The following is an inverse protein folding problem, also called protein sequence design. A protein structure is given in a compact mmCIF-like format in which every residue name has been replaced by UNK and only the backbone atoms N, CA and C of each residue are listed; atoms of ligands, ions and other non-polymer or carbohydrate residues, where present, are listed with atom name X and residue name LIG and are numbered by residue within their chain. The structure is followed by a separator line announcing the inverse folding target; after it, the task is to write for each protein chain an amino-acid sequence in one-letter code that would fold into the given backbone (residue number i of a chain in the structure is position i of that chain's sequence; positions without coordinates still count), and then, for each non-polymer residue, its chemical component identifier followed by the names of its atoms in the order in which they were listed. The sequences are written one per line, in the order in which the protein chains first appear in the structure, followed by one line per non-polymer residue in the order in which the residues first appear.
data_IF_961677773211
#
_entry.id   IF_961677773211
#
_cell.length_a   1.000
_cell.length_b   1.000
_cell.length_c   1.000
_cell.angle_alpha   90.00
_cell.angle_beta   90.00
_cell.angle_gamma   90.00
#
_symmetry.space_group_name_H-M   'P 1'
#
loop_
_entity.id
_entity.type
_entity.pdbx_description
1 polymer ?
#
# COMPACT_ATOMS: atom_id res chain seq x y z
N UNK A 1 -18.89 7.55 -5.48
CA UNK A 1 -19.11 8.14 -6.93
C UNK A 1 -18.68 7.24 -7.41
N UNK A 2 -17.66 7.47 -7.76
CA UNK A 2 -16.49 6.66 -8.81
C UNK A 2 -16.59 4.92 -8.68
N UNK A 3 -16.74 4.61 -7.67
CA UNK A 3 -16.94 3.15 -7.25
C UNK A 3 -18.38 2.38 -7.69
N UNK A 4 -19.28 2.88 -7.44
CA UNK A 4 -20.66 2.64 -8.76
C UNK A 4 -20.70 2.77 -9.29
N UNK A 5 -20.13 3.95 -9.83
CA UNK A 5 -20.20 4.16 -11.31
C UNK A 5 -19.63 3.29 -12.15
N UNK A 6 -18.50 2.45 -11.65
CA UNK A 6 -17.60 1.29 -12.46
C UNK A 6 -18.08 0.29 -12.20
N UNK A 7 -19.33 0.09 -11.63
CA UNK A 7 -19.57 -1.30 -10.58
C UNK A 7 -17.91 -1.88 -10.09
N UNK A 8 -17.71 -1.21 -9.49
CA UNK A 8 -16.15 -1.66 -8.62
C UNK A 8 -16.63 -2.05 -7.13
N UNK A 9 -15.85 -3.12 -6.25
CA UNK A 9 -16.11 -3.31 -5.10
C UNK A 9 -15.01 -3.36 -4.23
N UNK A 10 -13.84 -2.39 -4.98
CA UNK A 10 -12.98 -1.66 -4.26
C UNK A 10 -11.85 -1.41 -5.30
N UNK A 11 -11.40 -0.45 -4.89
CA UNK A 11 -10.06 0.22 -5.82
C UNK A 11 -8.82 -0.34 -5.11
N UNK A 12 -7.75 -0.12 -5.88
CA UNK A 12 -6.40 -0.18 -5.23
C UNK A 12 -5.33 0.76 -5.92
N UNK A 13 -4.34 1.09 -5.30
CA UNK A 13 -3.55 1.66 -5.88
C UNK A 13 -1.89 1.44 -4.70
N UNK A 14 -0.69 1.91 -5.24
CA UNK A 14 0.77 1.79 -4.52
C UNK A 14 0.41 3.18 -3.46
N UNK A 15 0.83 2.50 -2.29
CA UNK A 15 0.59 3.13 -1.03
C UNK A 15 1.31 4.26 -1.38
N UNK A 16 2.88 3.99 -1.56
CA UNK A 16 4.06 5.02 -1.84
C UNK A 16 5.00 4.53 -2.37
N UNK A 17 6.03 5.57 -2.66
CA UNK A 17 7.58 5.14 -3.73
C UNK A 17 8.60 4.15 -2.56
N UNK A 18 9.12 3.17 -2.85
CA UNK A 18 10.07 2.69 -2.06
C UNK A 18 11.15 3.48 -1.21
N UNK A 19 11.55 3.21 -0.32
CA UNK A 19 12.18 3.77 0.87
C UNK A 19 13.57 4.69 0.09
N UNK A 20 13.29 5.98 0.62
CA UNK A 20 14.71 6.83 0.44
C UNK A 20 15.81 6.91 1.39
N UNK A 21 17.09 7.17 1.17
CA UNK A 21 17.87 7.34 2.21
C UNK A 21 17.35 8.74 3.57
N UNK A 22 17.70 8.60 4.39
CA UNK A 22 17.63 10.06 5.17
C UNK A 22 18.14 11.05 4.76
N UNK A 23 18.19 12.17 4.30
CA UNK A 23 18.52 13.20 3.68
C UNK A 23 18.52 14.21 5.00
N UNK A 24 19.28 15.21 5.76
CA UNK A 24 19.22 15.72 6.84
C UNK A 24 19.41 17.27 6.24
N UNK A 25 19.49 17.45 5.09
CA UNK A 25 19.61 19.06 4.10
C UNK A 25 18.69 18.84 3.19
N UNK A 26 18.39 18.10 2.51
CA UNK A 26 16.91 18.06 1.28
C UNK A 26 15.58 17.52 2.24
N UNK A 27 15.72 16.61 2.85
CA UNK A 27 14.61 15.95 3.76
C UNK A 27 14.24 14.90 2.88
N UNK A 28 12.89 15.00 3.10
CA UNK A 28 12.25 13.45 2.51
C UNK A 28 11.72 13.71 0.94
N UNK A 29 12.73 12.49 0.30
CA UNK A 29 12.47 12.49 -0.75
C UNK A 29 11.42 11.46 -1.54
N UNK A 30 9.66 12.42 -1.20
CA UNK A 30 9.18 11.88 -1.33
C UNK A 30 8.67 11.90 -2.82
N UNK A 31 8.05 10.74 -3.67
CA UNK A 31 7.74 10.78 -4.94
C UNK A 31 6.07 10.32 -5.74
N UNK A 32 5.72 10.73 -4.31
CA UNK A 32 4.17 10.08 -4.39
C UNK A 32 3.79 9.07 -3.55
N UNK A 33 2.67 8.83 -3.75
CA UNK A 33 1.51 8.09 -2.65
C UNK A 33 0.30 8.34 -2.72
N UNK A 34 -0.54 6.94 -2.27
CA UNK A 34 -1.92 7.24 -2.74
C UNK A 34 -2.68 7.40 -1.31
N UNK A 35 -2.30 7.48 -0.07
CA UNK A 35 -2.64 7.64 1.27
C UNK A 35 -3.25 8.72 1.77
N UNK A 36 -3.34 9.73 1.12
CA UNK A 36 -4.44 11.35 1.15
C UNK A 36 -5.26 10.65 1.25
N UNK A 37 -5.60 10.57 0.03
CA UNK A 37 -7.68 10.38 -0.24
C UNK A 37 -7.54 9.37 0.95
N UNK A 38 -7.34 8.37 1.19
CA UNK A 38 -7.88 7.12 1.79
C UNK A 38 -8.05 8.05 3.58
N UNK A 39 -7.01 8.08 3.35
CA UNK A 39 -7.06 9.44 5.50
C UNK A 39 -8.18 10.18 5.13
N UNK A 40 -8.71 10.55 4.22
CA UNK A 40 -9.49 11.70 4.15
C UNK A 40 -11.03 11.09 4.40
N UNK A 41 -11.05 9.72 3.71
CA UNK A 41 -12.24 9.11 3.34
C UNK A 41 -12.66 7.97 3.86
N UNK A 42 -11.68 7.81 5.57
CA UNK A 42 -12.27 7.39 7.15
C UNK A 42 -12.35 5.45 6.22
N UNK A 43 -12.37 5.07 5.31
CA UNK A 43 -12.33 3.67 4.89
C UNK A 43 -11.07 3.29 3.95
N UNK A 44 -9.71 2.82 4.75
CA UNK A 44 -8.53 2.15 4.24
C UNK A 44 -8.23 1.16 4.72
N UNK A 45 -7.78 -0.07 4.09
CA UNK A 45 -6.83 -0.99 4.93
C UNK A 45 -5.64 -0.42 4.01
N UNK A 46 -4.75 -0.34 5.73
CA UNK A 46 -3.40 -0.01 5.38
C UNK A 46 -2.56 -1.16 5.30
N UNK A 47 -1.08 -1.03 4.61
CA UNK A 47 -0.55 -1.46 3.53
C UNK A 47 -0.27 -3.14 3.72
N UNK A 48 -0.61 -3.83 2.63
CA UNK A 48 -0.12 -5.37 2.61
C UNK A 48 1.06 -4.99 1.39
N UNK A 49 1.75 -6.30 1.74
CA UNK A 49 2.87 -6.05 0.83
C UNK A 49 2.83 -6.36 -0.77
N UNK A 50 2.87 -5.43 -1.35
CA UNK A 50 2.89 -5.93 -3.20
C UNK A 50 3.72 -6.48 -3.81
N UNK A 51 5.32 -6.15 -3.12
CA UNK A 51 6.66 -6.45 -3.77
C UNK A 51 7.88 -6.08 -3.34
N UNK A 52 8.70 -5.81 -3.57
CA UNK A 52 10.39 -5.51 -3.90
C UNK A 52 10.94 -4.99 -4.88
N UNK A 53 11.01 -3.17 -4.68
CA UNK A 53 11.77 -2.61 -5.80
C UNK A 53 13.47 -2.80 -4.82
N UNK A 54 14.02 -3.63 -6.26
CA UNK A 54 15.67 -4.01 -5.13
C UNK A 54 15.13 -4.83 -3.64
N UNK A 55 15.92 -4.16 -2.93
CA UNK A 55 15.88 -4.97 -1.44
C UNK A 55 14.39 -3.88 -0.85
N UNK A 56 13.87 -3.27 -1.02
CA UNK A 56 12.79 -2.28 -0.59
C UNK A 56 11.56 -2.71 -0.77
N UNK A 57 10.67 -3.05 0.34
CA UNK A 57 9.41 -3.05 0.32
C UNK A 57 8.50 -1.88 -0.48
N UNK A 58 7.60 -2.61 -1.30
CA UNK A 58 6.20 -1.95 -1.98
C UNK A 58 5.21 -2.45 -1.43
N UNK A 59 4.08 -1.35 -0.38
CA UNK A 59 2.70 -1.86 -0.53
C UNK A 59 1.91 -1.20 -1.46
N UNK A 60 1.20 -2.54 -1.24
CA UNK A 60 -0.35 -1.50 -2.36
C UNK A 60 -1.29 -1.19 -0.99
N UNK A 61 -2.48 -0.38 -1.44
CA UNK A 61 -3.91 -0.28 -0.55
C UNK A 61 -4.84 -0.31 -1.21
N UNK A 62 -5.68 -0.81 -0.18
CA UNK A 62 -7.22 -1.38 -0.98
C UNK A 62 -8.24 -0.42 -0.02
N UNK A 63 -8.81 0.38 -0.85
CA UNK A 63 -10.01 1.11 -0.94
C UNK A 63 -11.51 0.99 -1.04
N UNK A 64 -12.27 1.39 -0.22
CA UNK A 64 -13.21 1.17 -0.30
C UNK A 64 -14.49 1.92 -0.32
N UNK A 65 -16.03 1.70 0.03
CA UNK A 65 -17.43 2.97 0.76
C UNK A 65 -16.96 2.27 2.23
N UNK A 66 -18.04 3.47 2.68
CA UNK A 66 -18.19 3.09 4.22
C UNK A 66 -18.80 1.65 4.53
N UNK A 67 -18.00 1.01 5.79
CA UNK A 67 -19.30 -0.18 5.88
C UNK A 67 -18.67 -1.15 5.30
N UNK A 68 -18.05 -1.33 4.63
CA UNK A 68 -18.24 -2.43 4.00
C UNK A 68 -16.13 -3.00 4.28
N UNK A 69 -15.36 -3.25 5.28
CA UNK A 69 -14.89 -2.97 6.50
C UNK A 69 -14.49 -4.86 6.20
N UNK A 70 -15.49 -5.55 5.97
CA UNK A 70 -15.48 -7.15 6.08
C UNK A 70 -15.02 -7.87 4.59
N UNK A 71 -15.19 -6.97 3.28
CA UNK A 71 -15.53 -7.48 2.06
C UNK A 71 -13.43 -6.85 1.69
N UNK A 72 -13.58 -5.75 2.74
CA UNK A 72 -12.07 -4.96 2.49
C UNK A 72 -10.90 -6.34 3.10
N UNK A 73 -11.19 -7.25 3.79
CA UNK A 73 -10.26 -7.67 4.63
C UNK A 73 -10.52 -8.62 3.82
N UNK A 74 -11.67 -9.44 3.27
CA UNK A 74 -12.02 -11.10 2.12
C UNK A 74 -11.19 -10.93 1.34
N UNK A 75 -10.74 -9.64 0.65
CA UNK A 75 -9.75 -9.05 -0.68
C UNK A 75 -8.57 -9.35 -0.08
N UNK A 76 -8.09 -8.09 0.80
CA UNK A 76 -6.46 -8.23 1.05
C UNK A 76 -6.16 -9.74 1.86
N UNK A 77 -6.96 -10.34 2.34
CA UNK A 77 -6.14 -11.67 3.28
C UNK A 77 -6.05 -12.52 2.10
N UNK A 78 -6.79 -12.98 0.92
CA UNK A 78 -7.05 -13.83 -0.23
C UNK A 78 -5.90 -13.42 -1.27
N UNK A 79 -5.82 -11.63 -1.04
CA UNK A 79 -4.17 -11.14 -2.46
C UNK A 79 -2.80 -11.96 -1.00
N UNK A 80 -3.33 -11.80 0.11
CA UNK A 80 -2.04 -12.08 1.14
C UNK A 80 -1.72 -13.17 0.68
N UNK A 81 -2.38 -14.40 0.99
CA UNK A 81 -2.26 -15.90 1.20
C UNK A 81 -2.40 -16.27 -0.37
N UNK A 82 -2.51 -15.49 -1.76
CA UNK A 82 -2.43 -15.96 -2.44
C UNK A 82 -0.71 -15.36 -2.80
N UNK A 83 -0.29 -14.51 -2.57
CA UNK A 83 1.07 -13.77 -2.64
C UNK A 83 2.31 -14.58 -2.23
N UNK A 84 1.73 -14.71 -0.79
CA UNK A 84 2.77 -14.27 0.27
C UNK A 84 4.14 -13.73 0.11
N UNK A 85 3.78 -12.28 -0.56
CA UNK A 85 5.01 -11.52 -1.26
C UNK A 85 5.81 -10.67 0.23
N UNK A 86 5.69 -10.89 1.24
CA UNK A 86 6.15 -10.89 2.58
C UNK A 86 7.52 -11.82 2.71
N UNK A 87 8.83 -10.99 3.01
CA UNK A 87 10.11 -11.30 3.12
C UNK A 87 10.29 -10.86 4.60
N UNK A 88 10.89 -11.58 5.23
CA UNK A 88 11.79 -10.93 7.03
C UNK A 88 12.88 -10.52 5.99
N UNK A 89 13.25 -8.77 6.42
CA UNK A 89 14.92 -7.70 6.18
C UNK A 89 15.64 -8.33 6.63
N UNK A 90 16.64 -8.49 5.18
CA UNK A 90 17.84 -8.77 5.97
C UNK A 90 18.68 -7.77 5.94
N UNK A 91 19.76 -7.75 6.59
CA UNK A 91 21.30 -6.72 6.69
C UNK A 91 22.03 -6.84 5.13
N UNK A 92 21.76 -6.09 4.78
CA UNK A 92 22.79 -5.63 3.54
C UNK A 92 24.25 -5.17 4.01
N UNK A 93 25.49 -5.94 3.64
CA UNK A 93 26.99 -5.40 3.98
C UNK A 93 26.54 -4.44 3.16
N UNK A 94 27.76 -2.94 3.68
CA UNK A 94 27.96 -1.68 2.72
C UNK A 94 29.29 -2.09 3.03
N UNK A 95 30.33 -2.36 1.57
CA UNK A 95 31.69 -2.50 2.12
C UNK A 95 32.20 -0.69 1.65
#
# INVERSE_FOLDING_TARGET
KLLKENSLDALIAPTGSPAWKTDLIDGDHFIGGSSSMAAVSGILLSPYQWGFIDELPVGISFFSTAWTESLLLEIAYSYEQSTKHRKAPKYIPSN
#
